data_IF_553543506889
#
_entry.id   IF_553543506889
#
_cell.length_a   1.000
_cell.length_b   1.000
_cell.length_c   1.000
_cell.angle_alpha   90.00
_cell.angle_beta   90.00
_cell.angle_gamma   90.00
#
_symmetry.space_group_name_H-M   'P 1'
#
loop_
_entity.id
_entity.type
_entity.pdbx_description
1 polymer ?
#
# COMPACT_ATOMS: atom_id res chain seq x y z
N UNK A 1 -16.20 20.69 -5.40
CA UNK A 1 -15.64 19.15 -5.72
C UNK A 1 -14.61 18.90 -4.97
N UNK A 2 -14.97 17.54 -4.77
CA UNK A 2 -14.45 16.49 -4.20
C UNK A 2 -12.98 16.61 -4.41
N UNK A 3 -12.20 16.49 -3.43
CA UNK A 3 -10.60 15.66 -3.97
C UNK A 3 -11.38 14.16 -4.11
N UNK A 4 -10.41 13.52 -5.62
CA UNK A 4 -10.07 12.55 -5.44
C UNK A 4 -9.81 11.56 -4.22
N UNK A 5 -10.37 10.25 -4.07
CA UNK A 5 -10.10 9.41 -3.48
C UNK A 5 -8.43 8.60 -3.49
N UNK A 6 -8.00 8.93 -2.77
CA UNK A 6 -6.52 8.44 -2.70
C UNK A 6 -6.49 7.04 -2.03
N UNK A 7 -6.20 5.85 -3.10
CA UNK A 7 -5.85 4.29 -2.70
C UNK A 7 -4.50 4.29 -2.20
N UNK A 8 -4.01 3.89 -1.43
CA UNK A 8 -2.74 3.59 -0.22
C UNK A 8 -2.84 2.01 -0.83
N UNK A 9 -2.19 1.38 -1.29
CA UNK A 9 -1.37 0.58 -2.14
C UNK A 9 -0.55 -0.44 -0.85
N UNK A 10 -0.83 -1.45 -0.25
CA UNK A 10 -0.07 -2.65 0.70
C UNK A 10 0.87 -2.98 -0.16
N UNK A 11 2.40 -3.43 0.55
CA UNK A 11 3.29 -3.75 -0.94
C UNK A 11 3.18 -4.72 -1.80
N UNK A 12 2.68 -6.07 -1.06
CA UNK A 12 2.08 -7.22 -1.63
C UNK A 12 1.02 -6.75 -2.26
N UNK A 13 -0.21 -5.92 -2.41
CA UNK A 13 -0.92 -5.68 -3.47
C UNK A 13 -0.24 -4.86 -4.73
N UNK A 14 0.89 -3.96 -4.34
CA UNK A 14 1.57 -3.08 -5.10
C UNK A 14 2.14 -4.81 -6.48
N UNK A 15 2.89 -5.38 -5.66
CA UNK A 15 3.66 -6.36 -6.71
C UNK A 15 2.19 -7.37 -7.25
N UNK A 16 1.04 -7.40 -6.75
CA UNK A 16 0.26 -8.17 -7.52
C UNK A 16 -0.62 -7.25 -8.53
N UNK A 17 -0.19 -5.96 -8.11
CA UNK A 17 -0.49 -4.96 -9.45
C UNK A 17 -0.07 -5.04 -10.13
N UNK A 18 1.17 -4.90 -10.40
CA UNK A 18 2.16 -5.11 -11.37
C UNK A 18 2.45 -6.35 -11.86
N UNK A 19 2.22 -7.42 -11.48
CA UNK A 19 2.54 -9.05 -11.75
C UNK A 19 0.90 -9.03 -12.71
N UNK A 20 -0.17 -8.54 -13.18
CA UNK A 20 -1.48 -8.80 -12.90
C UNK A 20 -2.56 -9.85 -12.18
N UNK A 21 -1.65 -10.54 -11.39
CA UNK A 21 -1.80 -11.83 -10.17
C UNK A 21 -2.65 -10.97 -8.63
N UNK A 22 -3.50 -11.87 -8.39
CA UNK A 22 -4.34 -12.03 -7.44
C UNK A 22 -5.05 -11.26 -6.59
N UNK A 23 -5.21 -10.23 -7.58
CA UNK A 23 -5.61 -8.74 -7.20
C UNK A 23 -7.48 -8.92 -7.65
N UNK A 24 -8.31 -9.35 -6.60
CA UNK A 24 -9.83 -8.89 -7.00
C UNK A 24 -10.28 -8.10 -8.17
N UNK A 25 -11.40 -8.33 -9.12
CA UNK A 25 -11.80 -7.78 -10.04
C UNK A 25 -12.05 -6.26 -9.66
N UNK A 26 -12.61 -6.17 -8.05
CA UNK A 26 -12.97 -5.11 -7.98
C UNK A 26 -12.24 -3.85 -7.41
N UNK A 27 -11.34 -4.67 -7.21
CA UNK A 27 -9.69 -4.23 -6.46
C UNK A 27 -9.31 -3.65 -7.80
N UNK A 28 -9.06 -4.49 -8.73
CA UNK A 28 -7.97 -3.99 -9.44
C UNK A 28 -8.55 -2.43 -10.29
N UNK A 29 -10.41 -2.75 -10.84
CA UNK A 29 -11.01 -1.63 -11.48
C UNK A 29 -10.63 0.02 -10.26
N UNK A 30 -10.76 -0.30 -8.92
CA UNK A 30 -10.69 0.94 -7.81
C UNK A 30 -9.12 1.65 -8.66
N UNK A 31 -8.17 0.82 -8.65
CA UNK A 31 -6.68 0.57 -8.63
C UNK A 31 -6.42 1.82 -10.20
N UNK A 32 -7.23 0.83 -10.42
CA UNK A 32 -7.49 1.99 -12.52
C UNK A 32 -8.37 3.17 -12.48
N UNK A 33 -8.56 3.10 -11.66
CA UNK A 33 -9.66 4.17 -11.52
C UNK A 33 -8.98 5.38 -10.75
N UNK A 34 -8.48 5.09 -9.51
CA UNK A 34 -7.44 5.58 -8.92
C UNK A 34 -6.47 6.24 -9.58
N UNK A 35 -6.03 5.83 -10.21
CA UNK A 35 -4.30 5.59 -11.65
C UNK A 35 -4.97 7.02 -12.21
N UNK A 36 -6.00 7.12 -13.07
CA UNK A 36 -6.53 8.10 -13.85
C UNK A 36 -6.84 8.94 -13.39
N UNK A 37 -7.15 9.23 -11.65
CA UNK A 37 -7.36 10.39 -11.05
C UNK A 37 -6.32 11.07 -10.58
N UNK A 38 -5.27 10.25 -10.55
CA UNK A 38 -3.83 10.79 -9.95
C UNK A 38 -4.06 10.25 -8.57
N UNK A 39 -4.63 9.68 -7.84
CA UNK A 39 -5.27 9.51 -6.71
C UNK A 39 -4.63 8.04 -5.92
N UNK A 40 -3.65 6.93 -6.77
CA UNK A 40 -3.45 5.85 -6.29
C UNK A 40 -1.59 6.15 -5.98
N UNK A 41 -1.31 5.34 -5.08
CA UNK A 41 -0.21 5.88 -3.84
C UNK A 41 0.64 4.56 -3.28
N UNK A 42 1.36 4.92 -2.81
CA UNK A 42 2.33 3.53 -2.13
C UNK A 42 3.43 4.09 -1.10
N UNK A 43 3.18 3.63 -0.05
CA UNK A 43 4.23 4.34 0.94
C UNK A 43 5.94 4.22 0.63
N UNK A 44 6.77 5.30 0.93
CA UNK A 44 7.92 4.61 0.57
C UNK A 44 8.42 4.17 1.23
N UNK A 45 8.08 3.50 2.29
CA UNK A 45 8.64 2.87 3.32
C UNK A 45 8.35 0.75 2.26
N UNK A 46 6.96 1.08 1.72
CA UNK A 46 6.98 -0.23 1.09
C UNK A 46 8.09 -0.42 0.27
N UNK A 47 8.89 0.23 -0.33
CA UNK A 47 10.57 0.06 -1.24
C UNK A 47 11.25 -0.71 -0.10
N UNK A 48 11.32 -0.40 0.94
CA UNK A 48 12.39 -0.92 1.96
C UNK A 48 11.94 -2.22 1.99
N UNK A 49 10.37 -2.91 2.34
CA UNK A 49 9.85 -4.21 2.37
C UNK A 49 10.19 -5.00 1.17
N UNK A 50 9.89 -4.32 0.28
CA UNK A 50 9.84 -5.00 -1.47
C UNK A 50 11.38 -5.69 -0.98
N UNK A 51 12.23 -4.31 -0.91
CA UNK A 51 13.77 -4.88 -0.84
C UNK A 51 14.05 -5.78 0.09
N UNK A 52 13.75 -5.83 1.14
CA UNK A 52 13.66 -7.10 1.92
C UNK A 52 13.11 -8.55 1.96
N UNK A 53 12.11 -8.32 1.17
CA UNK A 53 11.08 -9.63 0.51
C UNK A 53 11.71 -10.36 -0.73
N UNK A 54 12.30 -9.26 -1.49
CA UNK A 54 13.65 -9.85 -1.84
C UNK A 54 14.94 -10.56 -1.79
N UNK A 55 15.12 -9.59 -1.24
CA UNK A 55 16.53 -10.46 -0.59
C UNK A 55 16.52 -11.41 0.34
N UNK A 56 15.71 -12.06 1.36
CA UNK A 56 14.97 -13.00 1.72
C UNK A 56 14.28 -13.82 0.50
N UNK A 57 14.65 -14.30 -0.59
CA UNK A 57 13.71 -14.83 -1.32
C UNK A 57 12.31 -15.37 -1.17
N UNK A 58 11.67 -14.22 -0.45
CA UNK A 58 10.47 -14.37 0.23
C UNK A 58 9.30 -14.25 -1.49
N UNK A 59 9.79 -12.92 -2.37
CA UNK A 59 9.01 -12.82 -3.28
C UNK A 59 10.12 -12.86 -4.42
N UNK A 60 9.70 -13.82 -5.43
CA UNK A 60 10.24 -13.66 -6.91
C UNK A 60 9.84 -13.01 -8.07
N UNK A 61 11.18 -12.54 -8.49
CA UNK A 61 11.01 -11.37 -9.39
C UNK A 61 12.04 -11.20 -10.53
N UNK A 62 11.48 -11.29 -11.66
CA UNK A 62 12.94 -10.73 -12.17
C UNK A 62 13.65 -9.47 -12.44
N UNK A 63 12.82 -8.46 -11.42
CA UNK A 63 13.12 -6.90 -11.34
C UNK A 63 13.54 -6.36 -10.22
N UNK A 64 14.72 -5.97 -9.78
CA UNK A 64 14.87 -5.57 -8.46
C UNK A 64 14.33 -4.69 -7.93
N UNK A 65 14.12 -4.12 -6.50
CA UNK A 65 12.80 -3.28 -6.05
C UNK A 65 13.33 -1.91 -6.95
N UNK A 66 14.57 -1.52 -6.98
CA UNK A 66 14.49 -0.14 -8.04
C UNK A 66 14.13 -0.36 -9.17
N UNK A 67 14.41 -1.41 -9.65
CA UNK A 67 13.38 -1.43 -10.99
C UNK A 67 11.82 -1.10 -11.17
N UNK A 68 11.24 -2.06 -10.24
CA UNK A 68 10.08 -1.87 -9.75
C UNK A 68 9.45 -0.95 -9.37
N UNK A 69 10.31 0.02 -8.31
CA UNK A 69 9.79 1.64 -7.87
C UNK A 69 9.96 2.34 -9.24
N UNK A 70 10.71 2.41 -10.20
CA UNK A 70 10.99 3.27 -11.12
C UNK A 70 9.50 2.97 -12.67
N UNK A 71 9.29 1.42 -12.66
CA UNK A 71 8.16 1.16 -13.27
C UNK A 71 6.74 1.80 -12.39
N UNK A 72 6.55 1.03 -11.41
CA UNK A 72 5.69 1.88 -11.07
C UNK A 72 5.30 3.75 -10.37
N UNK A 73 6.38 4.14 -10.19
CA UNK A 73 6.10 5.75 -10.64
C UNK A 73 5.98 6.01 -12.15
N UNK A 74 6.47 5.53 -12.90
CA UNK A 74 6.22 6.03 -14.29
C UNK A 74 4.88 5.53 -14.87
N UNK A 75 4.33 4.65 -13.82
CA UNK A 75 3.28 4.55 -14.87
C UNK A 75 1.95 5.42 -14.04
N UNK A 76 2.33 6.15 -13.20
CA UNK A 76 1.48 7.50 -12.39
C UNK A 76 1.26 7.44 -11.06
N UNK A 77 1.97 5.98 -10.09
CA UNK A 77 1.51 5.91 -8.97
C UNK A 77 2.65 6.56 -8.13
N UNK A 78 1.99 7.36 -7.03
CA UNK A 78 2.58 8.77 -6.53
C UNK A 78 3.48 7.79 -5.38
N UNK A 79 4.81 7.99 -4.53
CA UNK A 79 5.42 7.56 -3.28
C UNK A 79 4.72 8.73 -2.27
N UNK A 80 4.66 8.32 -1.51
CA UNK A 80 4.00 8.61 -0.07
C UNK A 80 5.30 8.77 0.74
N UNK A 81 5.65 9.83 1.26
CA UNK A 81 7.23 9.48 2.34
C UNK A 81 6.94 9.51 3.66
N UNK A 82 7.50 8.05 4.59
CA UNK A 82 7.38 8.54 5.79
C UNK A 82 7.58 9.45 6.49
N UNK A 83 6.80 10.35 6.64
CA UNK A 83 7.45 11.63 7.61
C UNK A 83 7.66 11.03 9.25
N UNK A 84 8.03 12.15 9.94
CA UNK A 84 7.66 12.19 11.30
C UNK A 84 6.65 11.85 11.87
N UNK A 85 5.64 12.59 11.20
CA UNK A 85 4.18 12.65 11.74
C UNK A 85 3.56 11.22 11.54
N UNK A 86 4.29 10.73 10.52
CA UNK A 86 3.84 9.32 10.06
C UNK A 86 4.24 8.18 10.99
N UNK A 87 5.71 8.16 11.81
CA UNK A 87 6.00 7.36 12.37
C UNK A 87 5.58 6.93 14.16
N UNK A 88 4.77 8.63 14.16
CA UNK A 88 5.20 9.06 15.79
C UNK A 88 3.44 7.93 15.44
N UNK A 89 2.85 8.63 14.97
CA UNK A 89 1.17 7.92 14.33
C UNK A 89 1.08 6.60 14.17
N UNK A 90 2.42 5.69 13.69
CA UNK A 90 2.26 4.17 13.83
C UNK A 90 2.67 3.73 15.15
N UNK A 91 3.39 4.47 15.80
CA UNK A 91 3.45 4.09 17.24
C UNK A 91 2.91 4.23 17.98
N UNK A 92 1.50 5.03 17.99
CA UNK A 92 0.83 5.56 19.01
C UNK A 92 -1.13 4.56 18.22
N UNK A 93 -0.61 4.03 17.25
CA UNK A 93 -1.82 3.05 17.11
C UNK A 93 -2.40 2.12 18.30
N UNK A 94 -3.34 1.94 18.65
CA UNK A 94 -3.64 1.18 19.52
C UNK A 94 -4.40 -0.08 18.76
N UNK A 95 -4.74 -1.50 19.31
CA UNK A 95 -4.99 -2.47 18.83
C UNK A 95 -4.68 -3.10 17.47
N UNK A 96 -3.71 -2.61 16.93
CA UNK A 96 -3.21 -3.27 15.55
C UNK A 96 -1.95 -4.01 16.38
N UNK A 97 -1.82 -5.41 15.93
CA UNK A 97 -0.96 -6.13 16.75
C UNK A 97 -0.32 -6.55 15.12
N UNK A 98 1.16 -6.56 15.37
CA UNK A 98 1.96 -6.96 14.38
C UNK A 98 3.18 -6.53 14.12
N UNK A 99 3.53 -6.38 12.65
CA UNK A 99 4.61 -6.17 11.77
C UNK A 99 4.83 -4.64 11.80
N UNK A 100 5.71 -3.97 12.57
CA UNK A 100 6.28 -2.25 12.35
C UNK A 100 5.72 -1.59 10.83
N UNK A 101 5.69 -2.67 9.74
CA UNK A 101 5.49 -2.28 8.19
C UNK A 101 4.13 -1.86 8.28
N UNK A 102 3.06 -2.82 8.90
CA UNK A 102 1.57 -2.53 8.71
C UNK A 102 1.75 -1.33 9.67
N UNK A 103 1.99 -0.94 10.71
CA UNK A 103 1.55 -0.07 11.47
C UNK A 103 1.84 1.49 10.67
N UNK A 104 3.36 1.10 9.85
CA UNK A 104 3.63 2.71 9.07
C UNK A 104 2.75 2.44 8.08
N UNK A 105 2.06 1.34 7.21
CA UNK A 105 1.34 1.42 6.47
C UNK A 105 -0.21 2.13 6.75
N UNK A 106 -0.96 1.68 7.63
CA UNK A 106 -1.54 2.11 8.04
C UNK A 106 -2.06 3.50 8.90
N UNK A 107 -0.60 3.92 9.02
CA UNK A 107 -0.50 5.31 9.35
C UNK A 107 -0.36 6.36 8.60
N UNK A 108 -0.04 5.71 7.07
CA UNK A 108 0.39 6.71 6.33
C UNK A 108 -1.03 6.54 5.56
N UNK A 109 -2.31 5.93 5.59
CA UNK A 109 -2.99 5.47 5.05
C UNK A 109 -4.18 6.54 6.34
N UNK A 110 -4.35 6.71 7.03
CA UNK A 110 -4.94 7.67 7.98
C UNK A 110 -4.31 8.80 7.85
N UNK A 111 -3.00 9.46 8.07
CA UNK A 111 -2.63 10.52 7.74
C UNK A 111 -3.40 11.24 6.37
N UNK A 112 -3.40 10.32 4.82
CA UNK A 112 -3.94 11.03 3.87
C UNK A 112 -5.30 10.78 3.60
N UNK A 113 -5.57 10.48 4.64
CA UNK A 113 -7.42 9.72 4.41
C UNK A 113 -7.49 8.89 3.71
N UNK A 114 -6.59 7.65 3.20
CA UNK A 114 -6.77 7.54 1.91
C UNK A 114 -7.64 5.86 2.46
N UNK A 115 -8.09 4.87 1.56
CA UNK A 115 -8.50 3.75 1.70
C UNK A 115 -7.24 2.75 1.58
N UNK A 116 -7.26 1.91 2.31
CA UNK A 116 -5.87 1.38 2.13
C UNK A 116 -6.26 -0.34 1.51
N UNK A 117 -5.51 -0.63 0.44
CA UNK A 117 -5.74 -1.52 -0.07
C UNK A 117 -5.20 -2.93 0.43
N UNK A 118 -5.37 -4.09 0.47
CA UNK A 118 -4.83 -5.03 1.61
C UNK A 118 -5.26 -6.13 1.53
N UNK A 119 -4.76 -7.57 1.34
CA UNK A 119 -5.09 -8.96 1.59
C UNK A 119 -4.43 -9.01 3.08
N UNK A 120 -3.97 -8.08 3.83
CA UNK A 120 -3.24 -8.89 5.67
C UNK A 120 -5.07 -8.86 6.48
N UNK A 121 -4.74 -9.72 7.11
CA UNK A 121 -5.99 -10.55 7.42
C UNK A 121 -6.48 -9.42 9.21
N UNK A 122 -5.08 -8.72 9.45
CA UNK A 122 -4.47 -8.23 10.78
C UNK A 122 -5.46 -6.53 10.30
N UNK A 123 -5.03 -6.18 9.06
CA UNK A 123 -5.43 -4.58 8.73
C UNK A 123 -7.07 -4.88 8.55
N UNK A 124 -7.28 -5.93 7.61
CA UNK A 124 -9.00 -6.18 7.38
C UNK A 124 -9.24 -6.69 8.26
N UNK A 125 -9.30 -7.05 9.33
CA UNK A 125 -9.68 -7.42 10.72
C UNK A 125 -9.56 -5.83 11.90
N UNK A 126 -8.86 -5.24 11.96
CA UNK A 126 -8.47 -4.23 12.90
C UNK A 126 -9.46 -3.19 12.86
N UNK A 127 -10.08 -2.75 14.65
CA UNK A 127 -11.33 -2.29 14.79
C UNK A 127 -10.95 -0.94 14.71
N UNK A 128 -10.93 -0.25 13.78
CA UNK A 128 -10.79 1.27 13.27
C UNK A 128 -11.82 1.65 12.12
N UNK A 129 -11.66 2.65 12.37
CA UNK A 129 -12.56 3.73 11.40
C UNK A 129 -11.51 4.21 10.27
N UNK A 130 -10.48 3.17 9.87
CA UNK A 130 -9.44 3.83 8.79
C UNK A 130 -10.62 2.80 7.41
N UNK A 131 -10.48 2.87 6.39
CA UNK A 131 -11.40 2.87 5.16
C UNK A 131 -10.40 1.81 4.53
N UNK A 132 -10.73 0.66 4.01
CA UNK A 132 -10.28 -0.61 3.35
C UNK A 132 -10.95 -1.59 2.26
N UNK A 133 -9.86 -1.80 1.81
CA UNK A 133 -10.29 -2.65 0.72
C UNK A 133 -9.65 -4.03 0.62
N UNK A 134 -10.66 -4.88 0.46
CA UNK A 134 -9.80 -6.06 0.88
C UNK A 134 -9.01 -6.43 -1.00
N UNK A 135 -8.12 -6.41 -0.99
CA UNK A 135 -6.94 -6.63 -2.47
C UNK A 135 -7.91 -7.66 -3.17
N UNK A 136 -8.56 -8.67 -2.56
CA UNK A 136 -9.14 -10.61 -3.22
C UNK A 136 -10.17 -10.16 -3.70
N UNK A 137 -10.65 -8.90 -3.46
CA UNK A 137 -12.25 -9.01 -3.82
C UNK A 137 -12.10 -8.03 -5.50
#
# INVERSE_FOLDING_TARGET
MGRAQVILLDTHVAVWLATGTDLGRQSKRMAERALADDGLAISAFSFWELAMLITKKRVRTLRSASEQRTKLLSTGVRELPLTGEIGILAAELEGLNGDPADRIIAATAIAHEAILMTADANLLGWKHRLKRQDAER
#
